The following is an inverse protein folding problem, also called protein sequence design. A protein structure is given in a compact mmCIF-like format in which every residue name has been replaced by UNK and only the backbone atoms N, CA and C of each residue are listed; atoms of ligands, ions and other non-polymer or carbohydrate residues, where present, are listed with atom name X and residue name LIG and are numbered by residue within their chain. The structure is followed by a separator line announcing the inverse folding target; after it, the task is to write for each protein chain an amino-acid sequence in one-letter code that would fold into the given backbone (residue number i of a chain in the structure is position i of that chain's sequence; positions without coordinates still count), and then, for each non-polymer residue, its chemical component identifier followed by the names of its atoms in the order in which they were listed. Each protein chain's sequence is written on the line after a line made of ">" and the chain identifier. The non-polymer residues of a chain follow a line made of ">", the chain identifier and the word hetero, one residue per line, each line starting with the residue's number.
data_IF_646961353430
#
_entry.id   IF_646961353430
#
_cell.length_a   1.000
_cell.length_b   1.000
_cell.length_c   1.000
_cell.angle_alpha   90.00
_cell.angle_beta   90.00
_cell.angle_gamma   90.00
#
_symmetry.space_group_name_H-M   'P 1'
#
loop_
_entity.id
_entity.type
_entity.pdbx_description
1 polymer ?
#
# COMPACT_ATOMS: atom_id res chain seq x y z
N UNK A 1 2.59 20.12 -0.72
CA UNK A 1 4.25 20.36 -0.50
C UNK A 1 3.97 19.00 0.92
N UNK A 2 4.94 17.75 0.44
CA UNK A 2 5.30 17.12 1.14
C UNK A 2 6.53 17.64 1.72
N UNK A 3 7.23 18.52 2.53
CA UNK A 3 8.33 18.98 3.01
C UNK A 3 9.20 17.20 3.16
N UNK A 4 10.08 17.17 1.71
CA UNK A 4 10.91 15.79 2.15
C UNK A 4 12.44 16.36 3.79
N UNK A 5 12.35 15.48 4.59
CA UNK A 5 13.10 15.74 5.64
C UNK A 5 14.60 14.66 5.28
N UNK A 6 15.50 15.92 5.44
CA UNK A 6 17.18 15.23 5.24
C UNK A 6 17.57 14.52 6.27
N UNK A 7 18.66 13.12 6.15
CA UNK A 7 19.06 12.69 7.13
C UNK A 7 20.69 12.91 7.23
N UNK A 8 21.33 13.53 8.43
CA UNK A 8 22.85 13.78 7.82
C UNK A 8 23.41 12.29 7.58
N UNK A 9 24.22 12.72 7.43
CA UNK A 9 25.23 11.83 6.27
C UNK A 9 25.82 10.43 7.49
N UNK A 10 26.46 11.16 8.98
CA UNK A 10 26.45 10.81 9.99
C UNK A 10 25.77 9.74 11.10
N UNK A 11 24.26 10.02 10.62
CA UNK A 11 23.61 9.54 11.42
C UNK A 11 23.32 7.83 10.42
N UNK A 12 23.74 7.85 8.89
CA UNK A 12 23.45 6.91 8.10
C UNK A 12 24.10 5.62 8.49
N UNK A 13 23.80 4.44 8.59
CA UNK A 13 24.81 2.91 8.91
C UNK A 13 24.94 2.49 7.64
N UNK A 14 24.33 1.88 7.58
CA UNK A 14 24.65 0.83 5.82
C UNK A 14 23.64 0.50 5.00
N UNK A 15 24.24 0.16 3.57
CA UNK A 15 22.58 0.16 2.60
C UNK A 15 22.09 -1.32 2.45
N UNK A 16 21.44 -1.21 2.81
CA UNK A 16 19.85 -1.90 3.00
C UNK A 16 19.11 -2.75 1.78
N UNK A 17 19.70 -1.75 0.86
CA UNK A 17 19.04 -2.03 -0.73
C UNK A 17 19.16 -1.07 -1.67
N UNK A 18 18.12 -0.82 -2.87
CA UNK A 18 18.11 0.05 -3.98
C UNK A 18 16.67 -0.66 -4.53
N UNK A 19 15.92 1.06 -5.21
CA UNK A 19 15.17 1.00 -6.39
C UNK A 19 15.64 -0.31 -7.72
N UNK A 20 14.46 -0.98 -7.91
CA UNK A 20 14.51 -2.53 -8.69
C UNK A 20 13.84 -2.00 -9.62
N UNK A 21 12.69 -1.53 -9.98
CA UNK A 21 12.22 -1.19 -10.61
C UNK A 21 11.44 0.45 -10.65
N UNK A 22 11.21 1.23 -11.24
CA UNK A 22 11.12 2.29 -11.62
C UNK A 22 9.86 2.21 -12.34
N UNK A 23 8.29 3.14 -12.60
CA UNK A 23 7.70 3.12 -13.10
C UNK A 23 6.55 4.42 -12.63
N UNK A 24 5.87 5.21 -13.27
CA UNK A 24 4.92 6.23 -13.01
C UNK A 24 3.25 6.09 -13.41
N UNK A 25 3.32 4.87 -13.99
CA UNK A 25 2.23 4.09 -14.46
C UNK A 25 1.39 2.97 -13.18
N UNK A 26 -0.23 3.34 -13.33
CA UNK A 26 -0.57 2.65 -12.26
C UNK A 26 -0.57 0.97 -12.44
N UNK A 27 -0.24 0.11 -11.62
CA UNK A 27 -0.08 -1.19 -11.62
C UNK A 27 0.15 -2.14 -10.64
N UNK A 28 0.23 -3.62 -10.84
CA UNK A 28 1.15 -4.10 -9.23
C UNK A 28 2.35 -4.40 -9.93
N UNK A 29 3.30 -3.48 -8.77
CA UNK A 29 4.60 -4.21 -9.09
C UNK A 29 5.25 -5.17 -8.06
N UNK A 30 6.23 -6.15 -8.39
CA UNK A 30 6.83 -6.76 -7.13
C UNK A 30 8.43 -6.12 -7.21
N UNK A 31 8.74 -6.27 -5.74
CA UNK A 31 10.08 -5.87 -5.39
C UNK A 31 10.28 -4.69 -4.78
N UNK A 32 11.72 -3.80 -5.18
CA UNK A 32 11.36 -2.75 -4.48
C UNK A 32 11.31 -1.48 -5.71
N UNK A 33 9.39 -1.17 -5.97
CA UNK A 33 9.32 -0.51 -6.66
C UNK A 33 9.63 1.09 -6.07
N UNK A 34 9.62 2.20 -7.47
CA UNK A 34 9.68 3.25 -7.15
C UNK A 34 8.49 4.29 -7.85
N UNK A 35 8.05 4.94 -7.86
CA UNK A 35 7.51 6.07 -9.20
C UNK A 35 8.26 7.34 -8.97
N UNK A 36 8.96 7.67 -7.94
CA UNK A 36 10.03 8.95 -7.65
C UNK A 36 11.26 8.82 -8.29
N UNK A 37 12.03 7.68 -7.90
CA UNK A 37 13.26 7.17 -7.85
C UNK A 37 13.80 6.33 -8.90
N UNK A 38 14.48 6.53 -9.60
CA UNK A 38 15.22 5.81 -11.04
C UNK A 38 15.30 4.31 -9.97
N UNK A 39 15.66 3.53 -11.54
CA UNK A 39 16.05 2.14 -10.72
C UNK A 39 17.76 2.36 -10.34
N UNK A 40 18.03 1.64 -9.39
CA UNK A 40 19.57 1.82 -8.69
C UNK A 40 19.48 2.62 -7.64
N UNK A 41 18.90 3.53 -7.68
CA UNK A 41 18.79 4.28 -6.53
C UNK A 41 19.03 3.81 -4.87
N UNK A 42 20.41 4.03 -4.09
CA UNK A 42 20.66 2.79 -2.92
C UNK A 42 19.84 3.33 -1.82
N UNK A 43 19.03 2.74 -0.82
CA UNK A 43 18.62 2.81 0.42
C UNK A 43 19.60 2.40 1.47
N UNK A 44 19.58 2.91 2.30
CA UNK A 44 20.31 2.39 3.55
C UNK A 44 19.41 2.83 4.99
N UNK A 45 19.88 2.06 6.02
CA UNK A 45 19.31 2.02 7.48
C UNK A 45 20.15 3.34 8.12
N UNK A 46 19.04 4.08 8.95
CA UNK A 46 19.21 5.15 9.98
C UNK A 46 19.59 4.33 11.38
N UNK A 47 20.56 4.84 12.05
CA UNK A 47 21.11 4.47 13.09
C UNK A 47 20.24 4.41 14.74
N UNK A 48 20.19 3.58 15.37
CA UNK A 48 18.96 3.66 16.10
C UNK A 48 17.79 3.69 15.67
N UNK A 49 16.90 3.71 14.84
CA UNK A 49 15.95 3.26 13.78
C UNK A 49 15.54 1.57 13.46
N UNK A 50 14.06 0.94 13.42
CA UNK A 50 14.56 0.27 12.23
C UNK A 50 14.15 0.37 11.14
N UNK A 51 14.88 -0.45 10.09
CA UNK A 51 14.93 0.06 8.46
C UNK A 51 13.45 -0.76 7.82
N UNK A 52 12.64 -1.52 8.99
CA UNK A 52 11.15 -2.11 8.81
C UNK A 52 9.92 -0.82 8.08
N UNK A 53 10.40 0.82 9.40
CA UNK A 53 9.71 1.71 9.99
C UNK A 53 10.20 2.78 9.01
N UNK A 54 11.70 3.26 8.91
CA UNK A 54 12.11 4.08 8.26
C UNK A 54 13.83 4.00 7.81
N UNK A 55 13.62 4.65 6.63
CA UNK A 55 14.53 4.13 5.86
C UNK A 55 15.75 5.89 5.14
N UNK A 56 17.02 6.27 5.09
CA UNK A 56 17.32 6.90 4.15
C UNK A 56 17.32 6.27 2.83
N UNK A 57 17.41 7.08 1.60
CA UNK A 57 16.78 7.26 0.18
C UNK A 57 18.38 8.35 0.01
N UNK A 58 19.16 8.06 -0.75
CA UNK A 58 20.18 8.66 -1.78
C UNK A 58 19.92 9.01 -2.52
N UNK A 59 19.54 10.52 -2.45
CA UNK A 59 19.76 11.43 -3.72
C UNK A 59 20.59 12.05 -4.51
N UNK A 60 21.61 12.32 -3.85
CA UNK A 60 22.70 12.32 -4.44
C UNK A 60 24.24 12.17 -3.63
N UNK A 61 25.30 12.41 -4.10
CA UNK A 61 26.44 11.59 -3.44
C UNK A 61 26.39 12.00 -2.31
N UNK A 62 26.01 13.11 -1.33
CA UNK A 62 26.17 13.12 0.32
C UNK A 62 24.67 13.66 0.42
N UNK A 63 23.51 13.31 -0.35
CA UNK A 63 22.31 13.80 0.40
C UNK A 63 20.97 12.74 0.42
N UNK A 64 20.75 12.80 1.70
CA UNK A 64 19.87 11.67 2.47
C UNK A 64 18.28 11.93 2.53
N UNK A 65 17.31 11.46 1.63
CA UNK A 65 16.11 11.96 2.58
C UNK A 65 15.45 10.70 3.16
N UNK A 66 14.74 11.32 4.30
CA UNK A 66 14.25 10.36 5.14
C UNK A 66 13.00 9.33 4.47
N UNK A 67 12.59 8.46 4.34
CA UNK A 67 11.47 7.96 3.85
C UNK A 67 10.55 6.95 5.23
N UNK A 68 9.50 7.47 5.48
CA UNK A 68 8.72 6.66 6.77
C UNK A 68 7.42 5.41 5.72
N UNK A 69 8.16 4.33 6.18
CA UNK A 69 6.58 3.25 5.97
C UNK A 69 5.44 3.31 6.75
N UNK A 70 4.88 4.21 6.04
CA UNK A 70 3.30 4.54 6.70
C UNK A 70 2.47 2.79 6.38
N UNK A 71 3.03 1.79 6.60
CA UNK A 71 2.53 0.07 6.38
C UNK A 71 1.40 0.35 5.02
N UNK A 72 0.87 -1.08 4.80
CA UNK A 72 0.19 -1.03 3.64
C UNK A 72 -1.04 -0.55 3.84
N UNK A 73 -1.16 0.45 2.71
CA UNK A 73 -2.28 1.41 2.23
C UNK A 73 -3.14 -0.03 2.60
N UNK A 74 -4.60 0.22 3.34
CA UNK A 74 -5.50 -0.56 3.72
C UNK A 74 -6.17 -0.41 1.85
N UNK A 75 -6.23 -0.95 0.87
CA UNK A 75 -6.66 -1.67 -0.24
C UNK A 75 -8.41 -2.30 0.48
N UNK A 76 -9.36 -1.32 0.36
CA UNK A 76 -10.35 -1.17 0.74
C UNK A 76 -10.53 -2.72 0.93
N UNK A 77 -10.68 -3.54 2.41
CA UNK A 77 -11.14 -4.34 2.70
C UNK A 77 -12.31 -4.17 2.49
N UNK A 78 -13.73 -4.39 1.60
CA UNK A 78 -15.07 -4.60 1.71
C UNK A 78 -14.50 -6.31 2.14
N UNK A 79 -14.66 -6.49 3.47
CA UNK A 79 -14.67 -7.69 4.04
C UNK A 79 -15.95 -8.16 3.33
N UNK A 80 -15.16 -9.35 2.88
CA UNK A 80 -16.21 -10.57 2.05
C UNK A 80 -18.14 -10.47 2.94
N UNK A 81 -17.48 -10.14 4.12
CA UNK A 81 -18.95 -10.50 4.71
C UNK A 81 -20.28 -9.27 4.57
N UNK A 82 -19.95 -7.75 4.10
CA UNK A 82 -20.52 -7.04 3.64
C UNK A 82 -21.30 -7.39 2.43
N UNK A 83 -20.37 -8.05 1.56
CA UNK A 83 -20.58 -8.67 0.32
C UNK A 83 -22.11 -9.64 0.04
N UNK A 84 -21.35 -10.65 1.28
CA UNK A 84 -22.16 -11.52 1.77
C UNK A 84 -23.65 -11.72 2.08
N UNK A 85 -23.89 -10.43 2.94
CA UNK A 85 -24.62 -9.89 3.71
C UNK A 85 -25.71 -9.42 2.37
N UNK A 86 -25.10 -8.91 1.44
CA UNK A 86 -26.52 -8.17 0.55
C UNK A 86 -27.06 -9.70 -0.51
N UNK A 87 -26.17 -10.63 -0.51
CA UNK A 87 -26.37 -11.71 -1.21
C UNK A 87 -27.66 -12.62 -0.92
N UNK A 88 -27.27 -12.90 0.81
CA UNK A 88 -28.31 -13.40 0.87
C UNK A 88 -29.29 -12.80 1.34
N UNK A 89 -29.68 -11.78 1.89
CA UNK A 89 -30.93 -10.66 1.79
C UNK A 89 -31.78 -10.52 0.59
N UNK A 90 -30.60 -10.54 -0.47
CA UNK A 90 -32.08 -10.52 -1.96
C UNK A 90 -32.33 -11.60 -2.23
N UNK A 91 -31.72 -12.66 -1.72
CA UNK A 91 -32.23 -14.00 -1.84
C UNK A 91 -33.21 -14.22 -1.29
N UNK A 92 -33.89 -14.48 0.16
CA UNK A 92 -34.87 -13.92 0.82
C UNK A 92 -36.00 -13.16 0.23
N UNK A 93 -35.32 -11.74 -0.01
CA UNK A 93 -36.57 -10.71 -1.17
C UNK A 93 -37.26 -11.52 -1.77
N UNK A 94 -36.32 -12.46 -3.19
CA UNK A 94 -36.71 -12.93 -3.96
C UNK A 94 -37.57 -13.86 -3.83
N UNK A 95 -37.47 -14.66 -2.77
CA UNK A 95 -38.31 -16.12 -2.21
C UNK A 95 -39.76 -15.13 -1.51
N UNK A 96 -39.90 -13.93 -0.49
CA UNK A 96 -40.84 -13.64 -0.62
C UNK A 96 -41.95 -12.80 -1.32
N UNK A 97 -41.29 -12.42 -3.00
CA UNK A 97 -41.73 -12.16 -3.84
C UNK A 97 -42.60 -13.15 -4.56
N UNK A 98 -41.56 -14.71 -4.56
CA UNK A 98 -42.51 -15.55 -4.74
C UNK A 98 -43.55 -16.81 -4.07
N UNK A 99 -43.44 -16.21 -2.86
CA UNK A 99 -44.53 -16.79 -2.12
C UNK A 99 -45.81 -15.72 -1.94
N UNK A 100 -45.86 -14.47 -2.70
CA UNK A 100 -46.87 -13.36 -2.63
C UNK A 100 -47.06 -14.06 -3.33
N UNK A 101 -46.71 -14.24 -4.66
CA UNK A 101 -47.57 -14.35 -6.00
C UNK A 101 -48.02 -15.82 -5.72
N UNK A 102 -47.34 -16.92 -5.24
CA UNK A 102 -48.03 -17.84 -4.84
C UNK A 102 -49.49 -18.03 -4.39
N UNK A 103 -49.53 -17.21 -2.99
CA UNK A 103 -50.49 -16.93 -2.66
C UNK A 103 -51.88 -16.00 -3.27
N UNK A 104 -51.35 -15.51 -3.87
CA UNK A 104 -52.49 -15.15 -5.29
C UNK A 104 -53.44 -15.44 -5.95
N UNK A 105 -52.56 -16.57 -6.54
CA UNK A 105 -52.95 -17.11 -7.50
C UNK A 105 -53.24 -18.74 -6.77
N UNK A 106 -53.32 -18.85 -5.43
CA UNK A 106 -53.89 -20.08 -4.83
C UNK A 106 -55.35 -19.52 -4.42
#
# INVERSE_FOLDING_TARGET
>A
MSSEELVPSNEIDKKIGQVTRYSDHEGTYSGNFSNTYPKGTPYYSIKNTDPKEIIAVQTNEAEFVKAINKGQYANGQLEGKTIWFFIIGSLVIVLLIIWIIKRKYR
#
